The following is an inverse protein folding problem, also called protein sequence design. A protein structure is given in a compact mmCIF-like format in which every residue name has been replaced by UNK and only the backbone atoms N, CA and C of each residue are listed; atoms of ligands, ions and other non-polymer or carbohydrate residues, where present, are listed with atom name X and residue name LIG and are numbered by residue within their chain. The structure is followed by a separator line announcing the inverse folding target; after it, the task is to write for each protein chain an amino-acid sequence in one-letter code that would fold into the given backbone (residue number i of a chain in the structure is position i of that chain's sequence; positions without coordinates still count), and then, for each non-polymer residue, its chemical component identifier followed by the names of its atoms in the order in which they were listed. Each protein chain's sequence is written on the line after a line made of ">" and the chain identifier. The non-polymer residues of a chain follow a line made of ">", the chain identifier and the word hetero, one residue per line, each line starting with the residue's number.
data_IF_355230768201
#
_entry.id   IF_355230768201
#
_cell.length_a   1.000
_cell.length_b   1.000
_cell.length_c   1.000
_cell.angle_alpha   90.00
_cell.angle_beta   90.00
_cell.angle_gamma   90.00
#
_symmetry.space_group_name_H-M   'P 1'
#
loop_
_entity.id
_entity.type
_entity.pdbx_description
1 polymer ?
#
# COMPACT_ATOMS: atom_id res chain seq x y z
N UNK A 1 16.69 73.70 8.42
CA UNK A 1 16.16 72.90 7.64
C UNK A 1 16.85 71.73 8.29
N UNK A 2 16.02 70.65 8.73
CA UNK A 2 16.58 69.34 9.29
C UNK A 2 15.54 68.24 8.35
N UNK A 3 16.80 67.41 8.19
CA UNK A 3 16.42 66.21 6.31
C UNK A 3 15.81 65.03 7.66
N UNK A 4 14.84 64.37 7.42
CA UNK A 4 14.75 63.14 8.38
C UNK A 4 14.74 62.44 7.37
N UNK A 5 15.26 61.48 7.39
CA UNK A 5 15.38 60.03 7.20
C UNK A 5 14.59 59.08 7.45
N UNK A 6 13.95 58.69 6.65
CA UNK A 6 12.95 57.17 7.09
C UNK A 6 13.09 55.74 7.18
N UNK A 7 13.38 55.30 7.83
CA UNK A 7 14.13 53.68 7.67
C UNK A 7 13.37 53.13 6.37
N UNK A 8 14.29 52.45 5.69
CA UNK A 8 13.36 51.43 4.78
C UNK A 8 12.72 50.33 5.38
N UNK A 9 12.21 49.91 5.73
CA UNK A 9 11.08 48.80 6.08
C UNK A 9 11.42 47.56 5.01
N UNK A 10 12.72 46.61 5.11
CA UNK A 10 13.01 45.64 4.55
C UNK A 10 12.02 44.37 4.63
N UNK A 11 10.91 44.29 3.96
CA UNK A 11 9.92 42.80 3.85
C UNK A 11 11.02 41.83 3.42
N UNK A 12 10.85 41.02 4.07
CA UNK A 12 11.40 39.64 3.94
C UNK A 12 10.59 38.64 3.81
N UNK A 13 9.93 38.25 2.39
CA UNK A 13 9.57 37.47 1.83
C UNK A 13 10.22 36.23 2.30
N UNK A 14 9.53 35.28 3.56
CA UNK A 14 9.60 33.85 3.99
C UNK A 14 8.90 33.04 2.71
N UNK A 15 9.80 32.42 1.71
CA UNK A 15 9.25 31.47 0.80
C UNK A 15 9.19 30.31 1.55
N UNK A 16 8.46 29.64 2.21
CA UNK A 16 8.05 28.27 2.70
C UNK A 16 8.29 27.50 1.07
N UNK A 17 9.24 26.75 0.90
CA UNK A 17 9.09 25.75 -0.23
C UNK A 17 8.38 24.66 0.39
N UNK A 18 7.03 24.30 -0.02
CA UNK A 18 6.86 23.09 -0.14
C UNK A 18 7.84 21.84 -0.48
N UNK A 19 8.65 21.66 0.32
CA UNK A 19 9.33 20.24 -0.36
C UNK A 19 8.58 19.34 -0.41
N UNK A 20 8.40 19.29 -1.24
CA UNK A 20 7.08 17.46 -1.44
C UNK A 20 8.55 16.47 -1.58
N UNK A 21 8.25 15.88 -0.28
CA UNK A 21 9.06 14.69 0.16
C UNK A 21 8.88 13.77 -1.35
N UNK A 22 9.56 13.54 -2.29
CA UNK A 22 9.38 12.19 -3.59
C UNK A 22 9.79 10.96 -2.39
N UNK A 23 8.68 10.02 -2.17
CA UNK A 23 9.05 9.11 -1.44
C UNK A 23 10.12 7.91 -2.51
N UNK A 24 10.76 7.89 -2.90
CA UNK A 24 11.53 6.85 -3.80
C UNK A 24 11.66 5.58 -3.30
N UNK A 25 9.93 5.13 -3.06
CA UNK A 25 9.68 3.72 -2.66
C UNK A 25 9.98 2.62 -3.49
N UNK A 26 10.82 2.88 -4.38
CA UNK A 26 10.99 2.19 -5.77
C UNK A 26 9.81 1.21 -6.63
N UNK A 27 8.73 1.49 -6.14
CA UNK A 27 7.30 1.42 -6.81
C UNK A 27 7.53 2.28 -7.83
N UNK A 28 7.17 2.01 -9.36
CA UNK A 28 7.11 2.60 -10.60
C UNK A 28 6.14 3.98 -10.50
N UNK A 29 6.27 5.10 -10.51
CA UNK A 29 5.49 6.02 -10.85
C UNK A 29 4.23 5.80 -11.82
N UNK A 30 4.04 5.35 -12.37
CA UNK A 30 3.14 4.85 -13.05
C UNK A 30 2.02 4.20 -12.75
N UNK A 31 2.35 3.16 -11.41
CA UNK A 31 1.29 2.57 -10.96
C UNK A 31 0.34 3.57 -9.76
N UNK A 32 -0.71 3.75 -10.27
CA UNK A 32 -1.83 4.73 -9.42
C UNK A 32 -1.80 4.30 -7.89
N UNK A 33 -1.61 5.34 -7.11
CA UNK A 33 -1.84 5.08 -5.58
C UNK A 33 -3.38 5.48 -5.41
N UNK A 34 -4.14 4.51 -4.47
CA UNK A 34 -5.99 4.77 -3.93
C UNK A 34 -5.80 4.49 -2.46
N UNK A 35 -6.71 5.12 -2.26
CA UNK A 35 -7.02 5.05 -0.92
C UNK A 35 -8.07 3.76 -0.60
N UNK A 36 -7.33 3.08 0.49
CA UNK A 36 -8.21 2.26 0.96
C UNK A 36 -8.24 2.11 2.28
N UNK A 37 -9.17 1.44 2.88
CA UNK A 37 -8.90 0.98 4.76
C UNK A 37 -9.53 -0.32 4.68
N UNK A 38 -9.16 -0.86 5.95
CA UNK A 38 -9.25 -2.08 6.54
C UNK A 38 -9.82 -1.97 8.08
N UNK A 39 -11.64 -2.57 7.75
CA UNK A 39 -11.83 -2.59 8.90
C UNK A 39 -12.04 -3.60 9.82
N UNK A 40 -11.41 -3.77 10.83
CA UNK A 40 -11.77 -4.78 11.50
C UNK A 40 -13.01 -5.64 12.46
N UNK A 41 -12.73 -6.77 12.93
CA UNK A 41 -14.32 -6.91 13.48
C UNK A 41 -15.04 -6.28 14.52
N UNK A 42 -13.66 -5.58 15.06
CA UNK A 42 -13.77 -5.07 16.17
C UNK A 42 -14.50 -3.00 16.48
N UNK A 43 -14.23 -3.09 14.97
CA UNK A 43 -14.57 -1.89 14.05
C UNK A 43 -13.27 -0.95 14.44
N UNK A 44 -12.28 -1.63 14.39
CA UNK A 44 -11.01 -0.31 14.33
C UNK A 44 -10.62 -0.24 12.81
N UNK A 45 -10.60 0.96 12.51
CA UNK A 45 -10.24 1.41 10.95
C UNK A 45 -8.60 1.73 10.73
N UNK A 46 -8.61 1.33 9.70
CA UNK A 46 -6.62 1.66 8.96
C UNK A 46 -6.72 1.89 8.09
N UNK A 47 -6.48 2.99 7.86
CA UNK A 47 -6.06 3.53 6.46
C UNK A 47 -4.78 3.12 5.69
N UNK A 48 -5.13 3.17 4.66
CA UNK A 48 -3.96 2.81 3.83
C UNK A 48 -3.29 3.77 2.48
N UNK A 49 -2.45 3.93 2.03
CA UNK A 49 -2.05 4.42 0.44
C UNK A 49 -1.61 3.12 -0.21
N UNK A 50 -2.73 2.58 -0.91
CA UNK A 50 -2.51 1.44 -1.88
C UNK A 50 -2.42 1.53 -3.41
N UNK A 51 -1.14 0.53 -3.91
CA UNK A 51 -0.73 1.17 -5.21
C UNK A 51 -1.41 0.07 -5.92
N UNK A 52 -2.10 0.31 -6.92
CA UNK A 52 -2.76 -0.49 -7.48
C UNK A 52 -2.31 -0.96 -8.79
N UNK A 53 -2.16 -2.55 -8.86
CA UNK A 53 -1.60 -3.23 -9.44
C UNK A 53 -2.68 -4.52 -10.42
N UNK A 54 -3.12 -3.73 -11.34
CA UNK A 54 -4.85 -3.87 -12.29
C UNK A 54 -4.52 -4.23 -13.24
N UNK A 55 -3.27 -4.19 -14.25
CA UNK A 55 -2.29 -4.62 -15.18
C UNK A 55 -1.94 -5.98 -15.53
N UNK A 56 -1.81 -6.53 -16.21
CA UNK A 56 -0.81 -8.15 -16.80
C UNK A 56 0.49 -7.70 -15.72
N UNK A 57 0.97 -6.61 -16.47
CA UNK A 57 2.32 -6.32 -16.11
C UNK A 57 2.72 -5.91 -14.63
N UNK A 58 1.57 -4.71 -14.05
CA UNK A 58 1.77 -4.30 -13.13
C UNK A 58 1.53 -5.18 -11.70
N UNK A 59 0.95 -6.18 -11.97
CA UNK A 59 0.51 -7.95 -11.27
C UNK A 59 1.78 -8.58 -11.61
N UNK A 60 2.40 -8.61 -12.70
CA UNK A 60 4.02 -9.36 -12.44
C UNK A 60 5.05 -9.13 -12.09
N UNK A 61 5.05 -7.70 -12.18
CA UNK A 61 5.77 -6.76 -11.48
C UNK A 61 5.67 -7.07 -10.00
N UNK A 62 4.58 -6.74 -9.43
CA UNK A 62 4.24 -6.14 -8.04
C UNK A 62 5.30 -5.78 -7.43
N UNK A 63 5.90 -5.91 -6.21
CA UNK A 63 6.92 -5.63 -5.62
C UNK A 63 8.59 -5.74 -5.57
N UNK A 64 8.51 -6.29 -6.58
CA UNK A 64 9.57 -6.82 -7.07
C UNK A 64 10.49 -5.05 -6.94
N UNK A 65 12.10 -5.59 -6.73
CA UNK A 65 13.04 -4.75 -6.19
C UNK A 65 12.90 -3.67 -5.47
N UNK A 66 11.65 -3.34 -4.95
CA UNK A 66 10.84 -2.65 -3.84
C UNK A 66 12.01 -3.04 -2.47
N UNK A 67 12.69 -2.08 -2.23
CA UNK A 67 13.43 -1.81 -1.05
C UNK A 67 12.96 -1.52 0.58
N UNK A 68 11.42 -0.36 0.07
CA UNK A 68 11.28 0.08 0.93
C UNK A 68 9.59 0.27 1.07
N UNK A 69 9.10 0.13 1.95
CA UNK A 69 7.36 0.17 1.84
C UNK A 69 6.93 1.15 2.78
N UNK A 70 6.52 2.33 3.03
CA UNK A 70 5.77 3.02 4.19
C UNK A 70 4.91 2.05 5.17
N UNK A 71 4.97 2.41 6.33
CA UNK A 71 3.62 1.76 7.60
C UNK A 71 2.26 1.97 6.68
N UNK A 72 2.21 3.13 6.13
CA UNK A 72 0.90 3.56 5.88
C UNK A 72 0.41 3.15 4.19
N UNK A 73 1.26 2.53 3.71
CA UNK A 73 1.73 1.88 2.33
C UNK A 73 0.96 0.59 2.00
N UNK A 74 0.40 0.28 1.14
CA UNK A 74 0.68 -1.56 0.43
C UNK A 74 0.26 -1.53 -0.98
N UNK A 75 0.03 -2.81 -1.61
CA UNK A 75 0.27 -2.35 -2.90
C UNK A 75 -1.20 -3.94 -3.21
N UNK A 76 -2.15 -3.33 -4.03
CA UNK A 76 -3.58 -4.15 -3.88
C UNK A 76 -3.45 -4.60 -5.50
N UNK A 77 -3.31 -5.82 -5.76
CA UNK A 77 -3.55 -6.78 -6.95
C UNK A 77 -5.03 -7.08 -7.36
N UNK A 78 -5.64 -6.69 -8.04
CA UNK A 78 -6.75 -6.68 -8.68
C UNK A 78 -6.83 -7.81 -9.67
N UNK A 79 -7.57 -9.09 -9.67
CA UNK A 79 -7.64 -9.91 -10.49
C UNK A 79 -8.74 -9.99 -11.61
N UNK A 80 -9.95 -8.99 -11.49
CA UNK A 80 -10.72 -8.77 -12.23
C UNK A 80 -11.63 -9.64 -11.88
N UNK A 81 -12.10 -11.02 -11.69
CA UNK A 81 -12.43 -11.63 -10.79
C UNK A 81 -12.21 -13.20 -10.06
N UNK A 82 -13.28 -13.41 -9.48
CA UNK A 82 -12.93 -14.49 -8.22
C UNK A 82 -12.36 -16.26 -9.05
N UNK A 83 -10.95 -16.03 -8.59
CA UNK A 83 -10.44 -18.02 -8.65
C UNK A 83 -9.75 -17.51 -7.79
N UNK A 84 -9.08 -19.19 -7.73
CA UNK A 84 -7.43 -19.48 -7.13
C UNK A 84 -6.67 -18.32 -7.81
N UNK A 85 -5.71 -17.89 -5.99
CA UNK A 85 -4.86 -17.13 -6.58
C UNK A 85 -3.34 -17.64 -6.52
N UNK A 86 -2.26 -17.58 -7.01
CA UNK A 86 -0.70 -18.09 -6.32
C UNK A 86 -0.41 -16.86 -6.49
N UNK A 87 0.69 -16.29 -5.19
CA UNK A 87 1.81 -15.57 -5.03
C UNK A 87 2.87 -16.18 -4.64
N UNK A 88 4.07 -15.52 -4.92
CA UNK A 88 5.58 -15.94 -4.38
C UNK A 88 6.31 -14.35 -4.45
N UNK A 89 6.98 -14.46 -3.67
CA UNK A 89 8.34 -13.77 -3.32
C UNK A 89 9.28 -13.37 -4.12
N UNK A 90 9.54 -13.91 -5.50
CA UNK A 90 10.53 -13.97 -6.67
C UNK A 90 11.05 -12.53 -6.59
N UNK A 91 12.41 -12.37 -6.34
CA UNK A 91 12.78 -10.53 -6.67
C UNK A 91 12.26 -9.82 -5.60
N UNK A 92 11.48 -10.01 -4.83
CA UNK A 92 10.80 -9.27 -3.47
C UNK A 92 11.96 -9.49 -2.28
N UNK A 93 12.53 -8.32 -1.71
CA UNK A 93 13.40 -8.23 -0.46
C UNK A 93 12.85 -7.87 0.18
N UNK A 94 11.62 -7.64 0.36
CA UNK A 94 10.75 -7.06 1.55
C UNK A 94 10.23 -8.43 1.64
N UNK A 95 9.83 -9.03 3.42
CA UNK A 95 8.74 -9.71 3.84
C UNK A 95 7.46 -9.19 3.94
N UNK A 96 6.46 -9.24 3.59
CA UNK A 96 4.98 -8.71 3.27
C UNK A 96 3.86 -9.67 3.99
N UNK A 97 3.11 -9.45 4.43
CA UNK A 97 1.26 -9.79 4.82
C UNK A 97 0.99 -10.01 3.82
N UNK A 98 0.46 -10.89 2.92
CA UNK A 98 -0.28 -10.94 1.99
C UNK A 98 -1.51 -11.19 2.27
N UNK A 99 -2.81 -10.66 2.39
CA UNK A 99 -4.22 -10.64 2.68
C UNK A 99 -5.09 -10.76 1.19
N UNK A 100 -5.27 -12.22 1.38
CA UNK A 100 -6.31 -12.93 0.59
C UNK A 100 -7.74 -12.14 0.46
N UNK A 101 -8.50 -11.71 -0.40
CA UNK A 101 -9.98 -10.84 -0.28
C UNK A 101 -10.66 -11.39 -1.40
N UNK A 102 -11.83 -12.13 -1.02
CA UNK A 102 -13.11 -12.02 -1.80
C UNK A 102 -13.92 -11.01 -2.65
N UNK A 103 -14.57 -11.23 -3.26
CA UNK A 103 -15.22 -10.37 -4.21
C UNK A 103 -16.07 -8.91 -3.42
N UNK A 104 -16.64 -9.61 -2.58
CA UNK A 104 -17.32 -8.67 -1.05
C UNK A 104 -16.25 -7.95 -0.59
N UNK A 105 -15.14 -8.23 -0.37
CA UNK A 105 -14.22 -7.47 0.16
C UNK A 105 -13.60 -7.81 1.71
N UNK A 106 -14.38 -9.13 1.73
CA UNK A 106 -13.50 -10.24 2.96
C UNK A 106 -12.40 -10.82 2.78
N UNK A 107 -11.40 -10.33 3.86
CA UNK A 107 -10.08 -11.03 3.79
C UNK A 107 -10.65 -12.52 4.32
N UNK A 108 -10.25 -13.43 3.27
CA UNK A 108 -10.13 -15.17 3.45
C UNK A 108 -9.08 -15.62 4.02
N UNK A 109 -7.88 -15.33 3.51
CA UNK A 109 -7.15 -15.76 4.56
C UNK A 109 -5.93 -14.47 4.46
N UNK A 110 -4.63 -14.49 5.47
CA UNK A 110 -3.29 -13.85 5.33
C UNK A 110 -2.53 -14.71 5.54
N UNK A 111 -1.38 -14.76 4.61
CA UNK A 111 0.04 -14.97 4.63
C UNK A 111 0.89 -14.23 5.59
N UNK A 112 1.37 -14.00 6.54
CA UNK A 112 1.81 -13.33 7.35
C UNK A 112 3.29 -13.30 7.39
N UNK A 113 4.66 -12.66 7.06
CA UNK A 113 5.82 -12.34 7.16
C UNK A 113 6.07 -13.41 6.26
N UNK A 114 5.89 -13.09 4.98
CA UNK A 114 6.51 -14.06 3.47
C UNK A 114 7.88 -14.10 3.47
N UNK A 115 8.88 -14.94 3.42
CA UNK A 115 10.21 -15.09 3.15
C UNK A 115 10.01 -14.05 1.59
N UNK A 116 11.12 -13.21 2.20
CA UNK A 116 12.29 -12.63 1.08
C UNK A 116 13.04 -13.68 -0.30
N UNK A 117 12.64 -13.58 -1.32
CA UNK A 117 12.85 -13.84 -2.54
C UNK A 117 12.81 -15.54 -2.35
N UNK A 118 11.67 -15.96 -1.96
CA UNK A 118 11.13 -17.34 -2.22
C UNK A 118 10.34 -17.53 -3.40
N UNK A 119 10.76 -18.64 -3.72
CA UNK A 119 9.98 -19.30 -4.98
C UNK A 119 8.79 -20.05 -4.60
N UNK A 120 9.01 -20.52 -3.56
CA UNK A 120 7.40 -21.10 -3.27
C UNK A 120 6.09 -20.55 -3.17
N UNK A 121 5.67 -21.66 -3.96
CA UNK A 121 3.90 -20.80 -3.92
C UNK A 121 3.15 -20.71 -2.71
N UNK A 122 2.36 -19.15 -2.85
CA UNK A 122 1.44 -19.05 -1.13
C UNK A 122 0.89 -19.02 -2.46
N UNK A 123 -0.41 -20.00 -1.78
CA UNK A 123 -1.66 -20.34 -2.39
C UNK A 123 -3.06 -19.46 -1.67
N UNK A 124 -3.81 -18.59 -2.61
CA UNK A 124 -5.28 -18.70 -1.83
C UNK A 124 -6.12 -19.21 -0.69
N UNK A 125 -6.10 -20.70 -1.28
CA UNK A 125 -6.38 -21.72 -0.85
C UNK A 125 -8.32 -21.81 -1.11
N UNK A 126 -8.95 -20.20 -1.77
CA UNK A 126 -10.04 -20.53 -2.34
C UNK A 126 -10.24 -19.61 -3.50
N UNK A 127 -11.47 -19.27 -3.90
CA UNK A 127 -11.36 -17.96 -4.66
C UNK A 127 -11.63 -16.78 -4.36
N UNK A 128 -10.46 -15.63 -4.43
CA UNK A 128 -10.31 -14.62 -4.15
C UNK A 128 -10.39 -13.46 -5.20
N UNK A 129 -10.93 -12.57 -4.98
CA UNK A 129 -10.79 -11.18 -6.14
C UNK A 129 -10.05 -10.58 -6.60
N UNK A 130 -9.34 -10.37 -5.04
CA UNK A 130 -7.71 -9.76 -4.98
C UNK A 130 -6.36 -9.46 -3.72
N UNK A 131 -5.82 -9.50 -3.55
CA UNK A 131 -4.39 -9.60 -2.80
C UNK A 131 -4.26 -7.98 -2.87
N UNK A 132 -3.85 -8.15 -1.16
CA UNK A 132 -3.41 -6.74 -0.71
C UNK A 132 -1.83 -7.29 -0.09
N UNK A 133 -0.88 -6.36 -0.32
CA UNK A 133 0.50 -6.98 0.29
C UNK A 133 1.03 -5.55 1.54
N UNK A 134 1.00 -5.73 2.40
CA UNK A 134 1.50 -5.18 3.19
C UNK A 134 2.91 -5.26 4.04
N UNK A 135 3.38 -4.64 4.55
CA UNK A 135 4.88 -4.91 5.22
C UNK A 135 4.59 -6.13 6.34
N UNK A 136 5.61 -6.74 6.30
CA UNK A 136 5.27 -8.52 7.21
C UNK A 136 5.52 -7.92 8.76
N UNK A 137 4.19 -8.39 9.06
CA UNK A 137 4.15 -8.18 11.01
C UNK A 137 2.98 -7.03 11.12
N UNK A 138 2.60 -6.58 9.99
CA UNK A 138 1.69 -5.14 10.27
C UNK A 138 0.57 -5.57 10.37
N UNK A 139 -0.41 -6.44 9.94
CA UNK A 139 -1.35 -7.21 9.77
C UNK A 139 -1.81 -7.47 11.51
N UNK A 140 -0.35 -8.11 12.13
CA UNK A 140 -0.91 -9.03 13.37
C UNK A 140 -0.55 -7.53 14.14
N UNK A 141 0.12 -6.90 14.06
CA UNK A 141 0.46 -5.16 14.87
C UNK A 141 -0.72 -4.53 14.95
N UNK A 142 -1.69 -4.30 13.94
CA UNK A 142 -2.37 -3.91 13.83
C UNK A 142 -3.95 -4.26 13.94
N UNK A 143 -3.69 -5.60 14.35
CA UNK A 143 -4.78 -6.76 14.59
C UNK A 143 -6.18 -7.58 13.63
N UNK A 144 -5.39 -6.80 12.58
CA UNK A 144 -5.92 -7.40 11.55
C UNK A 144 -6.65 -8.68 10.90
N UNK A 145 -7.36 -9.70 10.54
CA UNK A 145 -7.56 -11.08 11.00
C UNK A 145 -8.35 -11.51 9.55
N UNK A 146 -8.65 -12.52 9.11
CA UNK A 146 -9.38 -13.24 8.58
C UNK A 146 -10.76 -13.00 9.07
N UNK A 147 -11.52 -12.32 8.19
CA UNK A 147 -12.67 -12.19 8.23
C UNK A 147 -13.12 -10.55 8.72
N UNK A 148 -12.07 -9.95 8.61
CA UNK A 148 -12.14 -8.67 8.84
C UNK A 148 -12.14 -8.06 6.79
N UNK A 149 -12.82 -6.45 6.93
CA UNK A 149 -12.91 -6.72 5.58
C UNK A 149 -12.27 -5.12 4.88
N UNK A 150 -11.68 -5.20 4.07
CA UNK A 150 -11.13 -4.15 2.54
C UNK A 150 -12.61 -3.22 1.90
N UNK A 151 -12.11 -2.11 2.34
CA UNK A 151 -13.24 -0.55 1.87
C UNK A 151 -12.41 -0.34 0.70
N UNK A 152 -12.70 -0.45 -0.31
CA UNK A 152 -12.05 -0.04 -1.57
C UNK A 152 -13.57 -0.52 -2.94
N UNK A 153 -13.08 0.83 -3.98
CA UNK A 153 -14.08 1.08 -5.18
C UNK A 153 -14.10 -0.64 -5.82
N UNK A 154 -13.03 -1.43 -5.65
CA UNK A 154 -13.17 -2.77 -6.68
C UNK A 154 -14.29 -3.60 -5.79
N UNK A 155 -14.64 -3.47 -4.95
CA UNK A 155 -15.39 -3.97 -3.92
C UNK A 155 -17.01 -3.36 -3.84
N UNK A 156 -17.51 -2.74 -4.21
CA UNK A 156 -19.02 -1.51 -4.20
C UNK A 156 -19.30 -2.59 -5.15
#
# INVERSE_FOLDING_TARGET
>A
MRRYLLPGFCVIVLVLGLHTMTLASGVPASIPVEPLEIVTAGGERHAFAAYLADTPESRARGLMYVTRLEPGQGMLFDFESPRPIHMWMKNTPLSLDMLFIDEDGVITRIEARTRPFSTEIISSGSDVRAVLELNGGLAEKLGIAAGDRVIHRLFD
#
